data_IF_382044700271
#
_entry.id   IF_382044700271
#
_cell.length_a   1.000
_cell.length_b   1.000
_cell.length_c   1.000
_cell.angle_alpha   90.00
_cell.angle_beta   90.00
_cell.angle_gamma   90.00
#
_symmetry.space_group_name_H-M   'P 1'
#
loop_
_entity.id
_entity.type
_entity.pdbx_description
1 polymer ?
#
# COMPACT_ATOMS: atom_id res chain seq x y z
N UNK A 1 -29.40 -0.25 -2.66
CA UNK A 1 -30.30 -1.17 -2.39
C UNK A 1 -30.27 -1.68 -1.98
N UNK A 2 -30.64 -2.98 -0.82
CA UNK A 2 -30.38 -4.44 -0.63
C UNK A 2 -30.93 -5.33 -1.76
N UNK A 3 -31.84 -5.43 -2.76
CA UNK A 3 -32.76 -5.85 -3.81
C UNK A 3 -31.72 -5.85 -5.13
N UNK A 4 -30.37 -4.73 -5.26
CA UNK A 4 -29.73 -4.68 -6.14
C UNK A 4 -28.69 -5.07 -6.06
N UNK A 5 -27.64 -5.96 -6.91
CA UNK A 5 -26.70 -5.96 -7.08
C UNK A 5 -25.74 -4.80 -7.27
N UNK A 6 -25.18 -4.07 -6.05
CA UNK A 6 -24.74 -2.83 -6.23
C UNK A 6 -23.75 -2.33 -5.88
N UNK A 7 -22.85 -3.22 -6.25
CA UNK A 7 -21.32 -3.05 -4.92
C UNK A 7 -20.73 -2.03 -5.41
N UNK A 8 -20.37 -1.29 -4.11
CA UNK A 8 -19.64 0.08 -3.98
C UNK A 8 -18.54 0.30 -3.12
N UNK A 9 -17.52 0.59 -3.41
CA UNK A 9 -16.35 0.78 -2.34
C UNK A 9 -16.54 1.33 -0.96
N UNK A 10 -17.17 2.17 -0.87
CA UNK A 10 -17.54 2.96 0.61
C UNK A 10 -17.18 4.26 0.84
N UNK A 11 -16.55 4.61 -0.26
CA UNK A 11 -15.75 5.82 -0.20
C UNK A 11 -16.53 7.32 0.05
N UNK A 12 -18.12 7.17 -0.24
CA UNK A 12 -18.75 8.19 -0.34
C UNK A 12 -19.99 8.51 0.80
N UNK A 13 -18.77 8.41 2.34
CA UNK A 13 -19.50 8.91 3.67
C UNK A 13 -21.02 9.64 3.86
N UNK A 14 -21.46 9.30 4.91
CA UNK A 14 -22.38 10.17 5.41
C UNK A 14 -22.18 10.24 6.48
N UNK A 15 -21.65 9.02 7.32
CA UNK A 15 -21.44 9.28 9.18
C UNK A 15 -20.29 8.54 9.18
N UNK A 16 -19.41 9.36 9.84
CA UNK A 16 -17.81 8.83 9.71
C UNK A 16 -17.80 7.48 10.93
N UNK A 17 -18.95 7.67 11.64
CA UNK A 17 -18.72 7.06 13.04
C UNK A 17 -19.84 5.52 12.87
N UNK A 18 -20.49 5.27 11.39
CA UNK A 18 -21.48 4.10 11.18
C UNK A 18 -20.77 3.03 10.49
N UNK A 19 -20.84 2.09 11.50
CA UNK A 19 -20.79 0.64 10.13
C UNK A 19 -21.31 0.24 9.09
N UNK A 20 -20.97 0.16 7.99
CA UNK A 20 -22.07 -0.50 7.38
C UNK A 20 -23.31 -1.65 7.26
N UNK A 21 -24.17 -1.46 6.92
CA UNK A 21 -25.23 -2.06 6.95
C UNK A 21 -25.43 -3.45 6.09
N UNK A 22 -25.44 -2.80 4.55
CA UNK A 22 -25.01 -3.59 3.47
C UNK A 22 -24.33 -5.09 3.34
N UNK A 23 -23.28 -5.27 5.16
CA UNK A 23 -22.40 -6.46 5.09
C UNK A 23 -23.05 -7.00 6.29
N UNK A 24 -24.50 -6.94 6.49
CA UNK A 24 -24.72 -7.67 7.71
C UNK A 24 -25.81 -8.73 7.61
N UNK A 25 -25.63 -9.23 8.50
CA UNK A 25 -26.70 -10.43 7.92
C UNK A 25 -28.32 -9.44 8.24
N UNK A 26 -28.36 -8.63 9.23
CA UNK A 26 -29.71 -7.40 8.94
C UNK A 26 -29.54 -6.02 8.88
N UNK A 27 -29.89 -6.14 8.10
CA UNK A 27 -29.21 -4.55 7.98
C UNK A 27 -30.01 -3.41 8.70
N UNK A 28 -31.42 -4.01 8.90
CA UNK A 28 -32.61 -3.01 8.96
C UNK A 28 -32.06 -2.82 10.83
N UNK A 29 -31.47 -4.06 11.72
CA UNK A 29 -30.91 -3.86 12.80
C UNK A 29 -29.47 -3.18 13.26
N UNK A 30 -29.54 -1.82 13.50
CA UNK A 30 -28.67 -1.37 14.11
C UNK A 30 -27.15 -2.20 14.41
N UNK A 31 -27.90 -2.76 15.76
CA UNK A 31 -26.99 -3.70 16.93
C UNK A 31 -26.89 -4.77 15.90
N UNK A 32 -26.87 -5.52 15.09
CA UNK A 32 -26.89 -6.59 14.05
C UNK A 32 -25.34 -6.28 13.75
N UNK A 33 -25.14 -4.90 13.10
CA UNK A 33 -23.75 -4.78 12.11
C UNK A 33 -22.89 -4.52 13.49
N UNK A 34 -22.73 -3.85 14.12
CA UNK A 34 -22.08 -3.63 15.54
C UNK A 34 -21.54 -4.57 15.83
N UNK A 35 -22.13 -5.40 16.44
CA UNK A 35 -21.85 -6.80 16.87
C UNK A 35 -21.29 -7.35 15.95
N UNK A 36 -21.60 -7.88 14.40
CA UNK A 36 -21.13 -8.66 13.87
C UNK A 36 -19.48 -8.25 13.43
N UNK A 37 -19.39 -6.78 13.11
CA UNK A 37 -18.16 -6.20 13.02
C UNK A 37 -17.14 -6.06 14.31
N UNK A 38 -17.34 -5.80 15.27
CA UNK A 38 -16.92 -6.64 16.37
C UNK A 38 -16.75 -8.10 16.91
N UNK A 39 -17.38 -9.28 15.99
CA UNK A 39 -17.13 -10.42 16.11
C UNK A 39 -15.75 -10.99 14.93
N UNK A 40 -16.31 -9.86 13.92
CA UNK A 40 -14.73 -10.00 12.77
C UNK A 40 -13.83 -9.58 13.15
N UNK A 41 -13.49 -8.47 14.01
CA UNK A 41 -12.36 -7.98 14.83
C UNK A 41 -11.74 -9.19 15.47
N UNK A 42 -12.65 -9.09 16.34
CA UNK A 42 -12.19 -10.49 17.96
C UNK A 42 -11.95 -11.86 16.93
N UNK A 43 -12.61 -12.18 15.58
CA UNK A 43 -11.70 -13.66 14.90
C UNK A 43 -10.81 -13.14 14.23
N UNK A 44 -10.28 -11.92 13.75
CA UNK A 44 -8.94 -12.10 12.98
C UNK A 44 -8.04 -11.48 14.28
N UNK A 45 -8.54 -11.15 15.59
CA UNK A 45 -6.71 -10.93 16.32
C UNK A 45 -6.96 -12.25 17.22
N UNK A 46 -7.63 -12.99 17.19
CA UNK A 46 -7.68 -14.18 17.92
C UNK A 46 -6.85 -15.21 16.55
N UNK A 47 -6.65 -14.56 15.14
CA UNK A 47 -5.72 -15.10 13.98
C UNK A 47 -4.87 -14.68 14.17
N UNK A 48 -4.16 -13.88 15.03
CA UNK A 48 -2.99 -12.79 14.88
C UNK A 48 -3.07 -12.19 14.16
N UNK A 49 -3.82 -11.44 13.39
CA UNK A 49 -4.36 -10.43 12.55
C UNK A 49 -4.73 -9.05 13.48
N UNK A 50 -3.95 -8.43 12.59
CA UNK A 50 -4.13 -6.40 13.41
C UNK A 50 -5.60 -6.02 11.99
N UNK A 51 -5.85 -5.31 12.49
CA UNK A 51 -7.38 -4.65 11.68
C UNK A 51 -6.89 -3.33 11.46
N UNK A 52 -6.84 -2.65 9.99
CA UNK A 52 -6.66 -1.54 9.60
C UNK A 52 -7.94 -1.20 9.33
N UNK A 53 -8.32 0.31 9.85
CA UNK A 53 -9.73 0.79 8.85
C UNK A 53 -9.00 1.91 8.01
N UNK A 54 -10.31 1.86 6.99
CA UNK A 54 -10.17 2.75 5.66
C UNK A 54 -11.03 3.68 5.81
N UNK A 55 -10.23 4.83 6.08
CA UNK A 55 -11.07 6.31 6.73
C UNK A 55 -10.86 7.23 5.64
N UNK A 56 -12.75 7.71 5.31
CA UNK A 56 -12.73 8.73 4.31
C UNK A 56 -13.14 10.31 5.32
N UNK A 57 -12.05 10.99 5.58
CA UNK A 57 -12.80 12.01 6.68
C UNK A 57 -12.03 13.76 5.38
N UNK A 58 -11.83 12.78 4.28
CA UNK A 58 -11.51 14.15 3.30
C UNK A 58 -12.62 14.40 2.86
N UNK A 59 -13.76 14.37 3.18
CA UNK A 59 -15.19 14.76 1.84
C UNK A 59 -16.26 14.12 3.14
N UNK A 60 -17.43 14.02 2.21
CA UNK A 60 -18.44 13.69 2.53
C UNK A 60 -19.59 13.24 1.16
N UNK A 61 -20.50 12.67 0.77
CA UNK A 61 -21.58 12.21 0.16
C UNK A 61 -22.28 13.57 -0.60
N UNK A 62 -22.82 14.13 0.45
CA UNK A 62 -23.09 16.02 0.09
C UNK A 62 -23.13 16.58 0.95
N UNK A 63 -22.23 17.62 0.98
CA UNK A 63 -21.85 18.79 1.98
C UNK A 63 -23.10 18.93 2.39
N UNK A 64 -24.22 19.77 1.14
CA UNK A 64 -25.07 20.65 1.40
C UNK A 64 -26.55 19.82 2.25
N UNK A 65 -26.26 18.98 2.76
CA UNK A 65 -27.06 18.00 3.35
C UNK A 65 -26.72 17.52 4.63
N UNK A 66 -25.35 17.54 4.52
CA UNK A 66 -25.33 17.06 6.34
C UNK A 66 -25.37 17.85 7.61
N UNK A 67 -24.91 17.35 8.58
CA UNK A 67 -25.31 17.72 9.69
C UNK A 67 -23.84 19.30 9.89
N UNK A 68 -23.12 18.70 9.55
CA UNK A 68 -21.54 20.17 9.38
C UNK A 68 -22.53 21.05 8.84
N UNK A 69 -22.87 20.90 7.83
CA UNK A 69 -23.10 22.22 6.97
C UNK A 69 -24.37 23.01 7.46
N UNK A 70 -25.48 22.49 8.05
CA UNK A 70 -26.90 22.94 8.39
C UNK A 70 -26.46 23.21 10.05
N UNK A 71 -24.95 23.25 10.69
CA UNK A 71 -25.11 23.18 12.59
C UNK A 71 -23.91 24.90 11.94
N UNK A 72 -22.93 24.67 11.34
CA UNK A 72 -22.81 25.91 10.97
C UNK A 72 -21.64 25.99 9.26
N UNK A 73 -22.68 26.93 8.30
CA UNK A 73 -22.68 26.65 7.06
C UNK A 73 -20.96 27.48 7.20
N UNK A 74 -20.33 26.83 6.34
CA UNK A 74 -19.23 27.48 5.59
C UNK A 74 -17.49 26.92 6.22
N UNK A 75 -17.94 26.14 7.45
CA UNK A 75 -17.16 26.14 8.44
C UNK A 75 -16.26 24.37 8.63
N UNK A 76 -17.09 23.11 7.85
CA UNK A 76 -16.41 22.08 8.13
C UNK A 76 -15.77 21.85 6.83
N UNK A 77 -16.16 22.85 5.88
CA UNK A 77 -15.41 22.19 4.72
C UNK A 77 -15.11 23.56 3.80
N UNK A 78 -13.93 23.51 3.62
CA UNK A 78 -13.18 24.75 2.50
C UNK A 78 -13.91 25.66 1.76
N UNK A 79 -14.34 26.32 1.43
CA UNK A 79 -15.33 27.10 0.70
C UNK A 79 -14.29 28.50 -0.06
N UNK A 80 -14.75 28.21 -1.50
CA UNK A 80 -14.09 29.32 -2.72
C UNK A 80 -14.98 30.84 -2.23
N UNK A 81 -14.13 31.87 -2.60
CA UNK A 81 -14.13 32.78 -2.61
C UNK A 81 -16.00 33.89 -3.45
N UNK A 82 -16.72 32.49 -4.29
CA UNK A 82 -17.81 32.68 -4.89
C UNK A 82 -18.66 31.39 -4.17
N UNK A 83 -18.44 31.65 -2.44
CA UNK A 83 -19.13 31.07 -1.58
C UNK A 83 -19.87 29.07 -1.98
N UNK A 84 -18.84 28.69 -3.21
CA UNK A 84 -19.04 27.19 -3.27
C UNK A 84 -17.40 25.97 -2.59
N UNK A 85 -18.07 25.36 -2.28
CA UNK A 85 -17.26 24.18 -2.08
C UNK A 85 -16.14 24.07 -3.11
N UNK A 86 -14.88 23.48 -2.09
CA UNK A 86 -13.87 23.49 -3.01
C UNK A 86 -13.82 22.15 -2.99
N UNK A 87 -13.15 21.82 -3.75
CA UNK A 87 -13.11 20.34 -4.34
C UNK A 87 -11.62 19.17 -4.80
N UNK A 88 -10.90 19.94 -3.59
CA UNK A 88 -9.68 18.67 -4.02
C UNK A 88 -9.79 17.15 -3.40
N UNK A 89 -10.61 16.68 -3.20
CA UNK A 89 -11.00 15.31 -3.56
C UNK A 89 -11.77 14.95 -4.48
N UNK A 90 -12.28 15.52 -5.53
CA UNK A 90 -12.87 15.30 -6.46
C UNK A 90 -14.37 14.72 -5.98
N UNK A 91 -14.96 14.89 -5.16
CA UNK A 91 -16.12 14.67 -5.22
C UNK A 91 -17.15 15.32 -4.40
N UNK A 92 -16.86 16.26 -5.10
CA UNK A 92 -17.56 17.92 -4.94
C UNK A 92 -17.71 18.20 -3.26
N UNK A 93 -16.99 18.05 -3.20
CA UNK A 93 -16.71 18.64 -1.34
C UNK A 93 -14.79 18.48 -0.87
N UNK A 94 -14.84 19.23 0.07
CA UNK A 94 -12.88 19.14 0.62
C UNK A 94 -13.58 19.25 2.35
N UNK A 95 -13.03 18.60 3.05
CA UNK A 95 -13.48 19.05 4.63
C UNK A 95 -11.77 19.88 5.17
N UNK A 96 -12.43 20.75 6.22
CA UNK A 96 -11.03 21.90 6.28
C UNK A 96 -10.89 21.20 7.72
N UNK A 97 -9.76 20.67 7.76
CA UNK A 97 -8.95 19.49 8.80
C UNK A 97 -8.48 20.33 9.38
N UNK A 98 -7.87 21.83 9.25
CA UNK A 98 -7.35 22.41 9.85
C UNK A 98 -8.13 23.40 10.75
N UNK A 99 -9.65 23.64 10.55
CA UNK A 99 -10.41 23.87 11.45
C UNK A 99 -10.70 23.25 12.96
N UNK A 100 -10.63 23.92 14.17
CA UNK A 100 -10.38 23.13 15.37
C UNK A 100 -11.31 22.04 15.66
N UNK A 101 -12.49 22.25 15.37
CA UNK A 101 -13.27 21.26 15.87
C UNK A 101 -13.89 20.14 14.52
N UNK A 102 -13.38 20.37 13.05
CA UNK A 102 -13.27 18.69 12.23
C UNK A 102 -11.83 18.35 13.06
N UNK A 103 -10.60 19.21 13.12
CA UNK A 103 -9.89 18.00 13.89
C UNK A 103 -10.65 17.44 15.24
N UNK A 104 -10.84 17.86 15.98
CA UNK A 104 -11.26 17.35 17.18
C UNK A 104 -12.19 16.15 16.92
N UNK A 105 -13.28 16.72 15.73
CA UNK A 105 -14.07 15.13 14.87
C UNK A 105 -13.15 14.01 14.86
N UNK A 106 -12.41 14.35 13.88
CA UNK A 106 -11.54 13.35 13.37
C UNK A 106 -10.77 12.69 14.78
N UNK A 107 -9.89 12.90 15.40
CA UNK A 107 -9.77 12.66 16.48
C UNK A 107 -10.24 12.01 17.14
N UNK A 108 -11.82 12.37 17.86
CA UNK A 108 -12.37 11.65 18.88
C UNK A 108 -13.13 10.37 17.81
N UNK A 109 -12.84 10.88 16.37
CA UNK A 109 -13.47 9.54 16.12
C UNK A 109 -12.48 8.52 16.09
N UNK A 110 -11.33 8.56 15.46
CA UNK A 110 -9.90 7.19 15.58
C UNK A 110 -10.12 7.59 16.97
N UNK A 111 -10.08 7.67 17.76
CA UNK A 111 -9.85 6.87 19.30
C UNK A 111 -11.00 6.36 19.71
N UNK A 112 -12.28 6.51 19.36
CA UNK A 112 -13.44 5.97 19.51
C UNK A 112 -13.63 4.77 18.49
N UNK A 113 -12.89 4.71 17.52
CA UNK A 113 -13.06 2.94 16.78
C UNK A 113 -12.05 2.28 17.39
N UNK A 114 -10.67 3.11 17.80
CA UNK A 114 -9.46 2.15 18.61
C UNK A 114 -10.53 1.68 20.05
N UNK A 115 -11.22 2.39 20.78
CA UNK A 115 -11.57 1.98 22.30
C UNK A 115 -12.61 1.10 21.69
N UNK A 116 -14.35 1.29 20.86
CA UNK A 116 -14.96 0.27 20.93
C UNK A 116 -14.85 -0.39 19.93
N UNK A 117 -14.02 -0.62 19.39
CA UNK A 117 -13.97 -2.25 17.87
C UNK A 117 -12.70 -2.33 18.05
N UNK A 118 -11.67 -1.88 18.18
CA UNK A 118 -10.35 -2.89 19.12
C UNK A 118 -9.34 -2.58 17.39
N UNK A 119 -9.87 -1.57 16.75
CA UNK A 119 -9.24 -1.09 15.32
C UNK A 119 -7.70 -0.93 15.92
N UNK A 120 -6.82 -1.83 15.28
CA UNK A 120 -4.61 -1.26 15.56
C UNK A 120 -4.65 -0.44 14.23
N UNK A 121 -4.67 0.27 13.50
CA UNK A 121 -4.55 1.50 12.67
C UNK A 121 -5.68 1.97 11.43
N UNK A 122 -5.08 3.22 10.98
CA UNK A 122 -6.00 3.76 10.15
C UNK A 122 -4.93 3.78 8.27
N UNK A 123 -6.15 3.49 7.37
CA UNK A 123 -5.47 4.06 6.29
C UNK A 123 -6.56 5.56 5.92
N UNK A 124 -5.63 6.39 5.49
CA UNK A 124 -6.76 7.64 5.15
C UNK A 124 -6.73 7.69 3.50
N UNK A 125 -7.58 7.56 2.91
CA UNK A 125 -8.53 7.87 1.76
C UNK A 125 -7.87 9.51 1.21
N UNK A 126 -7.37 9.77 0.26
CA UNK A 126 -6.76 11.31 -0.29
C UNK A 126 -6.31 12.17 1.03
N UNK A 127 -5.02 11.74 2.13
CA UNK A 127 -4.73 11.85 2.93
C UNK A 127 -4.23 13.05 3.02
N UNK A 128 -3.97 13.54 1.80
CA UNK A 128 -3.34 14.65 1.19
C UNK A 128 -4.43 16.30 1.10
N UNK A 129 -5.80 15.89 1.63
CA UNK A 129 -6.60 17.07 1.48
C UNK A 129 -6.55 17.49 3.32
N UNK A 130 -5.87 16.69 4.27
CA UNK A 130 -5.76 16.49 5.85
C UNK A 130 -4.72 17.60 5.88
N UNK A 131 -4.43 19.14 6.73
CA UNK A 131 -3.01 19.27 7.29
C UNK A 131 -2.20 18.75 8.04
N UNK A 132 -0.53 18.74 7.80
CA UNK A 132 0.23 17.66 9.00
C UNK A 132 -0.02 18.43 10.36
N UNK A 133 -0.29 19.47 10.47
CA UNK A 133 -0.68 19.69 11.90
C UNK A 133 -1.85 18.33 12.67
N UNK A 134 -3.07 18.41 11.62
CA UNK A 134 -3.70 17.25 12.18
C UNK A 134 -3.51 16.07 11.91
N UNK A 135 -2.56 15.34 11.01
CA UNK A 135 -2.22 14.22 11.20
C UNK A 135 -1.14 14.22 12.30
N UNK A 136 -0.14 14.91 12.13
CA UNK A 136 0.58 14.90 13.98
C UNK A 136 0.18 14.77 14.83
N UNK A 137 -0.88 15.74 15.17
CA UNK A 137 -2.01 15.59 16.65
C UNK A 137 -2.83 13.98 16.38
N UNK A 138 -3.59 13.43 15.27
CA UNK A 138 -3.85 12.20 15.46
C UNK A 138 -2.75 11.10 15.62
N UNK A 139 -1.63 11.46 15.20
CA UNK A 139 -0.41 10.49 15.47
C UNK A 139 -0.30 10.10 17.14
N UNK A 140 0.30 11.76 17.70
CA UNK A 140 0.48 11.97 19.18
C UNK A 140 -0.78 11.27 19.83
N UNK A 141 -2.03 11.25 19.71
CA UNK A 141 -3.00 11.18 20.33
C UNK A 141 -3.49 9.52 20.38
N UNK A 142 -3.36 8.87 19.24
CA UNK A 142 -3.49 7.25 19.64
C UNK A 142 -2.18 6.65 19.27
N UNK A 143 -1.35 7.10 19.49
CA UNK A 143 -0.57 6.42 19.78
C UNK A 143 0.08 6.78 21.49
N UNK A 144 -0.69 7.15 21.97
CA UNK A 144 -0.99 7.53 23.74
C UNK A 144 -1.99 6.17 24.22
N UNK A 145 -2.99 5.66 22.99
CA UNK A 145 -3.73 4.71 23.45
C UNK A 145 -3.00 3.23 23.14
N UNK A 146 -2.14 3.47 21.42
CA UNK A 146 -1.38 2.16 21.27
C UNK A 146 -0.54 2.45 21.10
N UNK A 147 0.90 2.50 21.57
CA UNK A 147 1.97 2.59 20.61
C UNK A 147 2.37 1.74 19.56
N UNK A 148 1.67 1.13 18.50
CA UNK A 148 2.13 0.03 18.32
C UNK A 148 1.27 0.33 16.40
N UNK A 149 0.19 1.84 16.61
CA UNK A 149 -1.08 2.04 15.88
C UNK A 149 -0.12 2.33 14.92
N UNK A 150 -1.01 1.99 14.05
CA UNK A 150 -0.47 1.94 12.02
C UNK A 150 -1.25 2.85 11.62
N UNK A 151 -0.78 4.39 11.08
CA UNK A 151 -1.06 5.30 10.59
C UNK A 151 -0.29 5.41 9.36
N UNK A 152 -0.71 5.34 7.57
CA UNK A 152 -0.75 5.59 6.91
C UNK A 152 -2.01 6.20 5.76
N UNK A 153 -1.64 6.43 4.56
CA UNK A 153 -2.78 6.78 3.56
C UNK A 153 -1.93 7.33 2.30
N UNK A 154 -2.95 7.97 1.42
CA UNK A 154 -3.06 8.30 -0.03
C UNK A 154 -2.33 9.84 0.20
N UNK A 155 -0.78 9.83 -0.22
CA UNK A 155 -0.09 11.07 -0.20
C UNK A 155 -0.34 11.86 -1.56
N UNK A 156 -1.91 12.14 -1.76
CA UNK A 156 -1.96 13.07 -2.92
C UNK A 156 -3.45 13.19 -2.98
N UNK A 157 -3.77 14.41 -3.50
CA UNK A 157 -5.61 14.44 -3.38
C UNK A 157 -6.13 14.92 -5.27
N UNK A 158 -7.18 13.88 -5.44
CA UNK A 158 -7.79 13.78 -6.58
C UNK A 158 -7.69 15.30 -7.59
N UNK A 159 -7.77 16.44 -6.85
CA UNK A 159 -7.62 17.84 -7.56
C UNK A 159 -6.92 18.66 -6.56
N UNK A 160 -7.07 20.45 -7.27
CA UNK A 160 -5.95 20.89 -6.50
C UNK A 160 -6.64 21.10 -4.92
N UNK A 161 -6.37 21.38 -3.82
CA UNK A 161 -6.82 21.30 -2.91
C UNK A 161 -7.08 22.91 -2.44
N UNK A 162 -8.21 23.70 -1.45
CA UNK A 162 -8.42 24.79 -1.30
C UNK A 162 -7.19 25.63 -0.03
N UNK A 163 -6.57 24.73 -0.03
CA UNK A 163 -5.53 25.25 1.48
C UNK A 163 -3.78 25.04 0.72
N UNK A 164 -3.34 26.05 1.77
CA UNK A 164 -1.90 26.14 1.38
C UNK A 164 -0.50 24.75 1.03
N UNK A 165 -0.33 24.11 0.09
CA UNK A 165 0.11 22.63 -0.14
C UNK A 165 1.00 22.52 0.61
N UNK A 166 1.75 23.27 0.93
CA UNK A 166 3.44 22.96 1.89
C UNK A 166 2.36 22.57 3.35
N UNK A 167 1.52 22.28 3.60
CA UNK A 167 0.62 22.45 5.11
C UNK A 167 0.25 21.21 4.70
N UNK A 168 0.07 20.47 3.64
CA UNK A 168 -1.14 19.76 3.82
C UNK A 168 -0.17 18.13 3.26
N UNK A 169 -0.72 17.39 3.71
CA UNK A 169 -0.06 15.57 4.05
C UNK A 169 -0.20 15.44 3.05
N UNK A 170 1.01 15.89 1.58
CA UNK A 170 1.18 15.47 0.49
C UNK A 170 2.20 14.04 0.78
N UNK A 171 2.38 13.30 0.09
CA UNK A 171 3.67 12.01 -0.24
C UNK A 171 5.20 12.77 0.24
N UNK A 172 5.28 13.68 -0.61
CA UNK A 172 6.77 14.59 -0.84
C UNK A 172 6.76 15.32 1.08
N UNK A 173 6.12 15.81 1.45
CA UNK A 173 6.04 16.04 3.25
C UNK A 173 6.19 15.04 3.99
N UNK A 174 5.96 13.60 3.89
CA UNK A 174 5.91 12.69 5.16
C UNK A 174 6.95 12.85 5.75
N UNK A 175 7.77 13.47 5.28
CA UNK A 175 9.12 13.20 6.48
C UNK A 175 8.87 14.13 7.48
N UNK A 176 7.99 15.10 7.74
CA UNK A 176 7.32 15.73 8.72
C UNK A 176 6.22 15.40 9.11
N UNK A 177 5.79 14.06 9.36
CA UNK A 177 4.67 13.35 9.73
C UNK A 177 5.30 12.11 10.55
N UNK A 178 6.02 12.47 11.69
CA UNK A 178 6.52 10.91 12.57
C UNK A 178 5.91 10.29 12.59
N UNK A 179 5.56 8.87 12.11
CA UNK A 179 5.00 7.54 12.37
C UNK A 179 3.73 7.65 11.52
N UNK A 180 3.79 8.34 10.62
CA UNK A 180 2.48 8.54 9.38
C UNK A 180 3.45 8.32 8.16
N UNK A 181 2.51 7.01 7.26
CA UNK A 181 3.36 6.72 5.95
C UNK A 181 2.41 7.34 5.27
N UNK A 182 3.05 6.34 3.82
CA UNK A 182 2.06 7.13 2.57
C UNK A 182 2.41 5.84 1.71
N UNK A 183 1.28 5.89 0.79
CA UNK A 183 1.85 4.78 -0.32
C UNK A 183 2.90 5.37 -1.32
N UNK A 184 3.54 4.78 -1.87
CA UNK A 184 4.45 4.46 -3.07
C UNK A 184 4.41 4.46 -4.21
N UNK A 185 3.98 5.46 -5.04
CA UNK A 185 4.17 5.27 -6.43
C UNK A 185 5.31 5.60 -7.08
N UNK A 186 6.25 5.55 -6.89
CA UNK A 186 7.69 5.33 -7.21
C UNK A 186 7.91 4.25 -7.54
N UNK A 187 8.03 3.18 -6.33
CA UNK A 187 8.02 1.93 -6.64
C UNK A 187 6.87 0.93 -7.24
N UNK A 188 5.65 1.40 -6.87
CA UNK A 188 4.39 0.71 -8.12
C UNK A 188 4.71 1.06 -9.45
N UNK A 189 4.74 2.60 -10.00
CA UNK A 189 4.99 2.85 -11.84
C UNK A 189 6.58 2.41 -11.76
N UNK A 190 7.72 2.49 -11.39
CA UNK A 190 8.96 1.77 -11.42
C UNK A 190 8.72 0.31 -11.83
N UNK A 191 7.75 -0.53 -10.84
CA UNK A 191 7.51 -2.23 -11.19
C UNK A 191 5.99 -2.31 -12.48
N UNK A 192 5.16 -1.62 -12.75
CA UNK A 192 4.04 -1.92 -13.55
C UNK A 192 4.14 -1.23 -14.62
N UNK A 193 4.93 -0.18 -14.40
CA UNK A 193 4.84 1.53 -15.61
C UNK A 193 3.47 2.54 -15.12
N UNK A 194 3.83 3.31 -15.49
CA UNK A 194 2.66 4.43 -15.20
C UNK A 194 0.96 3.95 -15.40
N UNK A 195 -0.10 4.87 -14.42
CA UNK A 195 -1.21 4.80 -14.75
C UNK A 195 -1.74 5.16 -15.98
N UNK A 196 -1.60 5.45 -17.16
CA UNK A 196 -1.58 5.80 -18.63
C UNK A 196 -1.72 4.03 -19.51
N UNK A 197 -1.56 3.38 -18.66
CA UNK A 197 -0.85 1.70 -19.53
C UNK A 197 0.10 2.14 -20.81
N UNK A 198 1.11 3.26 -20.74
CA UNK A 198 1.81 3.37 -22.04
C UNK A 198 2.73 2.39 -21.81
N UNK A 199 3.28 1.64 -21.03
CA UNK A 199 4.33 0.23 -20.67
C UNK A 199 4.06 -0.21 -19.60
N UNK A 200 5.02 -1.69 -19.28
CA UNK A 200 4.60 -2.57 -17.85
C UNK A 200 5.57 -2.06 -17.32
N UNK A 201 6.01 -0.90 -16.98
CA UNK A 201 7.93 -1.06 -16.29
C UNK A 201 8.22 -2.04 -16.25
N UNK A 202 9.21 -1.74 -15.26
CA UNK A 202 10.73 -2.91 -15.26
C UNK A 202 10.54 -4.50 -15.07
N UNK A 203 9.19 -4.78 -14.51
CA UNK A 203 8.79 -6.22 -14.89
C UNK A 203 7.86 -6.90 -16.00
N UNK A 204 7.92 -5.22 -16.87
CA UNK A 204 7.19 -5.98 -18.45
C UNK A 204 8.98 -5.69 -19.26
N UNK A 205 9.94 -5.74 -18.65
CA UNK A 205 11.20 -5.13 -19.56
C UNK A 205 11.61 -3.80 -19.65
N UNK A 206 11.05 -2.85 -19.25
CA UNK A 206 11.14 -1.33 -19.89
C UNK A 206 12.26 -1.08 -18.67
N UNK A 207 13.17 -0.02 -19.40
CA UNK A 207 14.42 0.28 -19.22
C UNK A 207 14.21 2.01 -18.45
N UNK A 208 15.01 2.70 -17.87
CA UNK A 208 15.15 3.95 -16.67
C UNK A 208 13.87 3.53 -15.60
N UNK A 209 13.17 2.61 -15.22
CA UNK A 209 13.03 2.39 -13.91
C UNK A 209 13.57 1.82 -12.80
N UNK A 210 15.06 1.63 -13.08
CA UNK A 210 15.75 1.23 -11.84
C UNK A 210 16.35 2.12 -10.82
N UNK A 211 16.09 3.21 -10.60
CA UNK A 211 16.48 4.38 -10.13
C UNK A 211 15.41 4.31 -8.88
N UNK A 212 14.16 4.40 -9.38
CA UNK A 212 12.88 4.62 -8.67
C UNK A 212 12.41 3.36 -7.99
N UNK A 213 12.74 2.18 -9.03
CA UNK A 213 12.87 0.37 -7.32
C UNK A 213 13.56 0.66 -6.80
N UNK A 214 15.09 1.45 -7.33
CA UNK A 214 15.71 0.84 -5.79
C UNK A 214 15.78 1.98 -5.05
N UNK A 215 14.86 2.97 -5.19
CA UNK A 215 14.61 3.90 -4.25
C UNK A 215 13.80 2.87 -3.12
N UNK A 216 12.22 2.71 -3.70
CA UNK A 216 11.38 2.05 -3.24
C UNK A 216 11.74 1.00 -2.55
N UNK A 217 12.91 0.21 -3.03
CA UNK A 217 13.77 -1.41 -2.52
C UNK A 217 14.10 -0.36 -0.93
N UNK A 218 15.03 0.76 -1.18
CA UNK A 218 15.49 1.43 0.28
C UNK A 218 14.32 2.05 1.32
N UNK A 219 13.23 1.84 0.75
CA UNK A 219 11.93 2.17 1.94
C UNK A 219 11.69 3.72 1.90
N UNK A 220 12.44 4.60 0.59
CA UNK A 220 11.83 6.22 0.17
C UNK A 220 12.84 7.00 0.82
N UNK A 221 13.77 6.52 1.48
CA UNK A 221 14.84 7.08 2.42
C UNK A 221 15.85 7.64 1.52
N UNK A 222 16.36 8.92 2.20
CA UNK A 222 18.01 9.12 1.38
C UNK A 222 18.87 8.09 1.55
N UNK A 223 18.88 7.49 0.43
CA UNK A 223 20.43 6.23 0.54
C UNK A 223 21.81 6.62 -0.40
N UNK A 224 22.66 6.33 -0.12
CA UNK A 224 23.90 7.30 -0.66
C UNK A 224 24.15 6.77 -2.23
N UNK A 225 23.85 5.39 -2.49
CA UNK A 225 23.58 4.86 -3.88
C UNK A 225 22.31 5.19 -4.90
N UNK A 226 21.29 5.84 -4.27
CA UNK A 226 20.13 6.63 -4.57
C UNK A 226 19.94 7.79 -5.00
N UNK A 227 19.81 8.63 -6.39
CA UNK A 227 19.68 10.17 -6.39
C UNK A 227 18.50 10.48 -5.96
N UNK A 228 17.08 9.64 -6.19
CA UNK A 228 15.75 9.91 -5.95
C UNK A 228 16.02 10.73 -4.78
N UNK A 229 15.01 12.01 -4.96
CA UNK A 229 14.70 12.74 -3.57
C UNK A 229 14.36 11.93 -2.73
N UNK A 230 14.39 11.94 -1.23
CA UNK A 230 14.11 11.27 -0.17
C UNK A 230 12.60 11.75 0.22
N UNK A 231 11.22 11.41 0.61
CA UNK A 231 10.29 11.79 1.14
C UNK A 231 9.66 10.90 2.16
N UNK A 232 10.58 10.36 2.74
CA UNK A 232 10.61 9.65 4.23
C UNK A 232 11.28 9.94 5.25
N UNK A 233 11.57 9.89 5.73
CA UNK A 233 12.32 9.84 7.14
C UNK A 233 13.08 8.42 7.62
N UNK A 234 11.86 7.73 7.50
CA UNK A 234 11.93 5.98 8.44
C UNK A 234 11.41 5.49 7.10
N UNK A 235 12.16 4.35 7.00
CA UNK A 235 11.33 3.24 6.06
C UNK A 235 10.04 2.47 6.23
N UNK A 236 9.69 2.86 7.12
CA UNK A 236 8.61 2.18 7.70
C UNK A 236 7.27 3.38 7.54
N UNK A 237 7.71 4.95 6.78
CA UNK A 237 6.75 5.40 6.16
C UNK A 237 6.31 4.95 4.72
N UNK A 238 7.12 4.35 4.28
CA UNK A 238 6.67 3.93 2.93
C UNK A 238 5.85 2.65 2.51
N UNK A 239 5.20 2.61 2.41
CA UNK A 239 4.39 1.58 1.63
C UNK A 239 4.26 1.15 0.41
N UNK A 240 5.11 0.06 0.43
CA UNK A 240 6.11 -0.77 -0.60
C UNK A 240 4.53 -1.84 -1.78
N UNK A 241 4.12 -1.56 -2.98
CA UNK A 241 2.74 -2.06 -3.25
C UNK A 241 3.17 -2.24 -5.32
N UNK A 242 2.85 -3.19 -5.66
CA UNK A 242 2.42 -2.90 -7.29
C UNK A 242 1.35 -2.75 -7.40
N UNK A 243 -0.26 -3.32 -6.59
CA UNK A 243 -1.61 -2.62 -7.45
C UNK A 243 -2.81 -2.52 -6.06
N UNK A 244 -3.66 -2.27 -6.21
CA UNK A 244 -4.11 -1.74 -5.12
C UNK A 244 -5.83 -1.96 -5.58
N UNK A 245 -6.89 -1.65 -4.66
CA UNK A 245 -8.13 -1.63 -5.38
C UNK A 245 -8.46 -0.15 -6.51
N UNK A 246 -7.89 1.07 -6.08
CA UNK A 246 -7.80 1.90 -7.63
C UNK A 246 -7.03 1.39 -8.64
N UNK A 247 -7.49 1.95 -9.77
CA UNK A 247 -7.05 2.05 -11.03
C UNK A 247 -7.27 0.04 -11.53
N UNK A 248 -6.26 -0.01 -12.33
CA UNK A 248 -6.08 -1.45 -12.84
C UNK A 248 -5.34 -2.54 -11.87
N UNK A 249 -6.26 -3.59 -11.75
CA UNK A 249 -5.46 -4.83 -10.69
C UNK A 249 -4.06 -5.08 -11.73
N UNK A 250 -3.00 -5.72 -10.86
CA UNK A 250 -2.04 -5.96 -11.78
C UNK A 250 -2.24 -7.22 -13.03
N UNK A 251 -3.04 -8.11 -13.06
CA UNK A 251 -3.10 -8.78 -13.76
C UNK A 251 -3.76 -7.82 -15.54
N UNK A 252 -4.72 -7.28 -14.95
CA UNK A 252 -5.26 -6.07 -15.90
C UNK A 252 -4.91 -4.88 -16.55
N UNK A 253 -3.73 -4.75 -15.78
CA UNK A 253 -3.06 -3.94 -16.25
C UNK A 253 -1.52 -4.24 -16.87
N UNK A 254 -1.25 -5.55 -16.69
CA UNK A 254 -0.41 -6.40 -17.57
C UNK A 254 -0.98 -6.75 -19.20
N UNK A 255 -2.47 -7.01 -18.82
CA UNK A 255 -2.84 -7.38 -20.08
C UNK A 255 -3.71 -6.37 -21.20
N UNK A 256 -3.34 -5.44 -20.53
CA UNK A 256 -3.59 -3.88 -21.08
C UNK A 256 -2.40 -3.54 -21.64
N UNK A 257 -1.29 -3.51 -20.76
CA UNK A 257 0.15 -2.73 -21.10
C UNK A 257 0.97 -4.13 -22.39
N UNK A 258 0.83 -5.41 -22.34
CA UNK A 258 1.35 -6.37 -22.96
C UNK A 258 0.21 -7.39 -23.33
N UNK A 259 -0.35 -6.98 -24.69
CA UNK A 259 -1.52 -7.38 -24.83
C UNK A 259 -1.11 -9.31 -25.62
N UNK A 260 -0.03 -9.16 -26.21
CA UNK A 260 0.59 -10.34 -27.03
C UNK A 260 1.15 -11.28 -25.93
N UNK A 261 1.61 -11.21 -24.03
CA UNK A 261 1.97 -11.41 -23.59
C UNK A 261 1.12 -12.72 -22.97
N UNK A 262 1.81 -14.28 -22.95
CA UNK A 262 1.04 -15.19 -22.49
C UNK A 262 1.07 -15.62 -20.90
N UNK A 263 -0.38 -15.81 -20.27
CA UNK A 263 -0.83 -15.51 -19.06
C UNK A 263 0.60 -16.00 -18.30
N UNK A 264 1.66 -17.31 -18.78
CA UNK A 264 2.55 -17.67 -17.82
C UNK A 264 3.82 -16.64 -17.91
N UNK A 265 3.74 -15.82 -19.07
CA UNK A 265 4.84 -14.31 -18.78
C UNK A 265 4.40 -13.49 -18.03
N UNK A 266 2.76 -13.27 -17.80
CA UNK A 266 2.25 -11.93 -17.08
C UNK A 266 2.64 -12.95 -15.73
N UNK A 267 2.20 -13.84 -15.23
CA UNK A 267 2.41 -14.29 -14.02
C UNK A 267 3.90 -14.67 -13.21
N UNK A 268 4.72 -14.62 -14.41
CA UNK A 268 6.22 -14.29 -14.12
C UNK A 268 6.51 -13.06 -13.83
N UNK A 269 5.89 -12.39 -14.08
CA UNK A 269 6.18 -10.32 -14.04
C UNK A 269 5.65 -10.20 -12.87
N UNK A 270 4.03 -10.73 -12.42
CA UNK A 270 3.43 -10.96 -10.62
C UNK A 270 4.81 -11.05 -9.92
N UNK A 271 4.89 -12.37 -10.16
CA UNK A 271 5.84 -12.94 -8.89
C UNK A 271 7.41 -12.51 -9.07
N UNK A 272 7.84 -11.34 -9.98
CA UNK A 272 8.66 -10.95 -9.68
C UNK A 272 8.50 -9.36 -9.02
N UNK A 273 7.42 -8.48 -9.67
CA UNK A 273 7.02 -7.58 -8.43
C UNK A 273 6.56 -7.48 -7.33
N UNK A 274 6.12 -9.16 -7.05
CA UNK A 274 5.68 -9.41 -5.54
C UNK A 274 7.34 -9.23 -4.72
N UNK A 275 8.51 -10.18 -5.27
CA UNK A 275 9.47 -10.14 -4.95
C UNK A 275 9.95 -9.28 -4.21
N UNK A 276 9.97 -7.96 -5.62
CA UNK A 276 10.44 -6.53 -4.84
C UNK A 276 9.88 -6.26 -3.96
N UNK A 277 8.23 -5.99 -3.96
CA UNK A 277 7.41 -5.76 -2.41
C UNK A 277 7.84 -6.19 -2.00
N UNK A 278 7.99 -7.89 -1.08
CA UNK A 278 8.36 -8.29 -0.09
C UNK A 278 9.84 -8.62 0.14
N UNK A 279 10.86 -7.92 -0.66
CA UNK A 279 12.25 -7.94 -0.37
C UNK A 279 12.92 -6.51 -0.02
N UNK A 280 11.45 -5.39 0.00
CA UNK A 280 12.18 -4.15 -0.19
C UNK A 280 11.44 -3.43 1.62
N UNK A 281 12.36 -2.66 2.17
CA UNK A 281 12.66 -1.87 3.55
C UNK A 281 11.58 -1.47 3.95
N UNK A 282 10.75 -0.49 2.70
CA UNK A 282 9.14 -0.48 3.20
C UNK A 282 8.14 -1.60 3.86
N UNK A 283 6.97 -1.24 4.05
CA UNK A 283 6.11 -2.00 4.61
C UNK A 283 5.54 -2.45 3.43
N UNK A 284 5.33 -3.84 3.01
CA UNK A 284 4.82 -4.25 1.49
C UNK A 284 3.40 -4.43 1.45
N UNK A 285 2.59 -4.28 0.58
CA UNK A 285 0.93 -4.11 0.75
C UNK A 285 0.71 -5.14 -0.52
N UNK A 286 -0.32 -5.58 -0.49
CA UNK A 286 -0.85 -6.71 -1.32
C UNK A 286 -2.41 -6.81 -0.97
N UNK A 287 -2.81 -6.28 -2.74
CA UNK A 287 -3.82 -6.22 -2.97
C UNK A 287 -4.30 -7.39 -2.87
N UNK A 288 -5.90 -7.89 -2.08
CA UNK A 288 -6.79 -8.80 -2.07
C UNK A 288 -6.83 -9.75 -3.18
N UNK A 289 -6.65 -10.85 -3.57
CA UNK A 289 -6.71 -11.96 -4.31
C UNK A 289 -6.13 -11.56 -5.73
N UNK A 290 -5.23 -11.00 -5.48
CA UNK A 290 -3.80 -10.81 -6.17
C UNK A 290 -3.02 -11.91 -6.58
N UNK A 291 -2.65 -12.68 -5.35
CA UNK A 291 -2.48 -14.20 -5.58
C UNK A 291 -3.21 -15.12 -6.05
N UNK A 292 -4.43 -14.90 -6.22
CA UNK A 292 -5.20 -15.67 -7.44
C UNK A 292 -5.32 -15.36 -8.74
N UNK A 293 -4.32 -14.34 -9.02
CA UNK A 293 -4.43 -14.17 -10.62
C UNK A 293 -5.53 -13.05 -10.38
N UNK A 294 -5.90 -12.21 -9.70
CA UNK A 294 -7.66 -11.46 -9.98
C UNK A 294 -7.55 -10.46 -10.83
N UNK A 295 -8.54 -10.81 -11.71
CA UNK A 295 -9.00 -9.57 -12.62
C UNK A 295 -10.30 -9.18 -12.52
N UNK A 296 -10.54 -7.58 -12.94
CA UNK A 296 -11.13 -6.37 -13.05
C UNK A 296 -12.31 -6.54 -14.42
N UNK A 297 -12.17 -7.51 -15.57
CA UNK A 297 -12.42 -7.33 -16.61
C UNK A 297 -12.15 -6.17 -17.43
N UNK A 298 -10.80 -5.72 -17.31
CA UNK A 298 -9.89 -4.44 -17.43
C UNK A 298 -10.89 -3.40 -17.23
N UNK A 299 -11.34 -3.10 -16.36
CA UNK A 299 -11.90 -2.20 -15.70
C UNK A 299 -11.31 -1.23 -14.29
N UNK A 300 -11.13 -0.15 -14.96
CA UNK A 300 -10.19 0.38 -14.19
C UNK A 300 -10.47 0.53 -12.69
N UNK A 301 -11.25 1.79 -12.34
CA UNK A 301 -12.20 1.87 -11.48
C UNK A 301 -13.24 1.24 -11.46
N UNK A 302 -13.12 0.27 -10.20
CA UNK A 302 -14.67 -0.59 -10.48
C UNK A 302 -15.44 -0.53 -9.42
N UNK A 303 -15.90 1.03 -8.78
CA UNK A 303 -16.30 1.28 -7.08
C UNK A 303 -17.78 0.93 -6.91
N UNK A 304 -18.05 1.29 -8.49
CA UNK A 304 -19.99 1.27 -8.77
C UNK A 304 -20.26 -0.09 -9.83
N UNK A 305 -19.19 -0.68 -10.24
CA UNK A 305 -19.56 -1.78 -10.80
C UNK A 305 -20.24 -3.08 -10.09
N UNK A 306 -20.66 -4.00 -10.74
CA UNK A 306 -21.50 -5.19 -10.34
C UNK A 306 -20.61 -6.38 -9.84
N UNK A 307 -21.20 -7.22 -8.76
CA UNK A 307 -20.17 -8.37 -8.00
C UNK A 307 -19.64 -9.58 -9.01
N UNK A 308 -20.00 -9.92 -10.18
CA UNK A 308 -19.21 -10.69 -11.36
C UNK A 308 -18.11 -9.91 -11.85
N UNK A 309 -17.61 -8.29 -11.53
CA UNK A 309 -17.14 -7.77 -11.50
C UNK A 309 -16.11 -7.71 -10.23
N UNK A 310 -16.26 -7.35 -9.67
CA UNK A 310 -15.68 -7.49 -8.12
C UNK A 310 -15.62 -8.19 -6.86
N UNK A 311 -16.49 -9.55 -7.48
CA UNK A 311 -16.26 -10.66 -6.72
C UNK A 311 -14.76 -11.43 -6.88
N UNK A 312 -14.35 -11.95 -5.98
CA UNK A 312 -12.77 -13.09 -5.72
C UNK A 312 -13.48 -14.03 -6.29
N UNK A 313 -13.32 -14.79 -7.19
CA UNK A 313 -13.46 -16.06 -7.24
C UNK A 313 -12.65 -17.18 -6.81
N UNK A 314 -12.51 -17.60 -5.96
CA UNK A 314 -12.34 -18.20 -5.02
C UNK A 314 -11.36 -19.63 -5.39
N UNK A 315 -12.35 -20.22 -6.37
CA UNK A 315 -12.00 -21.30 -7.62
C UNK A 315 -10.58 -21.10 -8.11
N UNK A 316 -9.83 -19.93 -8.29
CA UNK A 316 -8.98 -19.46 -8.47
C UNK A 316 -7.42 -20.21 -7.82
N UNK A 317 -8.04 -20.09 -5.95
CA UNK A 317 -6.83 -20.67 -5.53
C UNK A 317 -6.39 -22.12 -5.53
N UNK A 318 -7.01 -22.98 -6.39
CA UNK A 318 -6.90 -24.18 -7.25
C UNK A 318 -6.37 -24.24 -8.51
N UNK A 319 -6.44 -23.45 -9.44
CA UNK A 319 -6.14 -23.27 -10.80
C UNK A 319 -4.93 -22.19 -10.47
N UNK A 320 -4.77 -21.29 -10.13
CA UNK A 320 -3.44 -20.95 -9.64
C UNK A 320 -2.68 -21.00 -8.52
N UNK A 321 -2.97 -22.08 -8.06
CA UNK A 321 -2.42 -23.18 -6.64
C UNK A 321 -0.80 -22.80 -7.14
N UNK A 322 0.03 -22.79 -8.12
CA UNK A 322 1.90 -22.28 -7.88
C UNK A 322 2.03 -20.46 -7.85
N UNK A 323 1.05 -19.63 -8.15
CA UNK A 323 0.66 -18.33 -7.68
C UNK A 323 0.80 -18.06 -6.11
N UNK A 324 -0.09 -18.14 -5.44
CA UNK A 324 -0.74 -18.40 -4.55
C UNK A 324 0.75 -19.10 -3.73
N UNK A 325 1.35 -20.29 -3.77
CA UNK A 325 2.07 -20.90 -3.06
C UNK A 325 3.31 -19.90 -2.87
N UNK A 326 3.72 -19.27 -4.34
CA UNK A 326 4.33 -18.43 -4.35
C UNK A 326 4.84 -17.01 -3.31
N UNK A 327 3.46 -16.59 -3.41
CA UNK A 327 3.00 -15.25 -2.45
C UNK A 327 3.31 -15.85 -0.73
N UNK A 328 2.78 -17.27 -0.48
CA UNK A 328 2.97 -17.89 0.99
C UNK A 328 4.21 -17.73 1.30
N UNK A 329 5.21 -18.35 0.25
CA UNK A 329 6.60 -18.93 0.52
C UNK A 329 7.11 -17.07 0.78
N UNK A 330 6.83 -16.12 -0.33
CA UNK A 330 7.56 -14.87 -0.05
C UNK A 330 7.17 -14.11 1.54
N UNK A 331 5.95 -14.05 1.82
CA UNK A 331 5.70 -13.82 3.57
C UNK A 331 6.82 -14.83 3.96
N UNK A 332 6.36 -15.96 4.11
CA UNK A 332 7.29 -16.86 5.10
C UNK A 332 8.56 -16.67 4.75
N UNK A 333 9.60 -15.98 3.75
CA UNK A 333 10.68 -15.33 3.60
C UNK A 333 11.08 -14.32 4.31
N UNK A 334 10.18 -13.53 3.97
CA UNK A 334 10.52 -12.29 4.48
C UNK A 334 10.20 -12.30 5.99
N UNK A 335 9.18 -13.25 6.77
CA UNK A 335 8.71 -13.21 8.06
C UNK A 335 10.31 -13.97 9.31
N UNK A 336 10.85 -14.96 8.32
CA UNK A 336 12.19 -15.40 8.71
C UNK A 336 13.50 -14.66 8.39
N UNK A 337 13.20 -14.17 7.80
CA UNK A 337 14.88 -12.73 7.74
C UNK A 337 14.13 -11.29 7.61
N UNK A 338 14.42 -11.01 9.19
CA UNK A 338 13.86 -9.36 9.36
C UNK A 338 14.73 -8.62 9.13
N UNK A 339 15.73 -8.75 8.32
CA UNK A 339 16.56 -7.79 7.52
C UNK A 339 15.88 -7.18 6.41
N UNK A 340 14.86 -7.84 6.30
CA UNK A 340 13.76 -7.06 5.00
C UNK A 340 13.10 -6.00 5.65
N UNK A 341 12.95 -5.97 6.87
CA UNK A 341 12.45 -4.77 7.54
C UNK A 341 13.14 -3.55 8.49
N UNK A 342 14.04 -3.51 8.36
CA UNK A 342 15.38 -3.08 9.42
C UNK A 342 14.57 -1.66 10.04
N UNK A 343 13.31 -1.17 9.47
CA UNK A 343 12.43 -0.19 10.25
C UNK A 343 13.08 1.04 10.59
N UNK A 344 14.34 1.04 10.32
CA UNK A 344 15.24 2.42 10.60
C UNK A 344 16.25 3.02 9.64
N UNK A 345 16.22 4.20 9.35
CA UNK A 345 16.74 4.40 7.68
C UNK A 345 18.39 4.73 8.04
N UNK A 346 19.07 4.41 9.44
CA UNK A 346 20.56 4.45 9.69
C UNK A 346 21.16 2.82 9.90
N UNK A 347 20.20 2.29 9.62
CA UNK A 347 20.37 1.00 10.14
C UNK A 347 20.42 0.13 8.41
N UNK A 348 19.33 0.84 7.36
CA UNK A 348 19.09 0.71 6.23
C UNK A 348 20.55 0.77 5.43
N UNK A 349 21.20 2.35 5.15
CA UNK A 349 22.38 2.85 4.84
C UNK A 349 23.22 2.42 5.03
N UNK A 350 23.34 1.40 6.03
CA UNK A 350 24.43 0.64 7.14
C UNK A 350 24.42 -0.86 6.56
N UNK A 351 23.72 -1.39 6.03
CA UNK A 351 23.33 -2.75 5.54
C UNK A 351 22.66 -2.72 4.25
N UNK A 352 21.99 -2.14 3.86
CA UNK A 352 21.58 -2.29 2.34
C UNK A 352 23.01 -1.71 1.64
N UNK A 353 23.47 -2.32 0.44
CA UNK A 353 24.67 -1.80 -0.32
C UNK A 353 24.04 -2.60 -1.94
N UNK A 354 23.69 -1.65 -3.00
CA UNK A 354 22.78 -2.29 -4.46
C UNK A 354 24.54 -2.60 -4.56
N UNK A 355 24.59 -3.32 -5.54
CA UNK A 355 25.28 -4.39 -6.36
C UNK A 355 25.02 -3.39 -8.13
N UNK A 356 26.19 -2.87 -8.23
CA UNK A 356 26.09 -2.52 -9.55
C UNK A 356 25.91 -3.60 -10.83
N UNK A 357 25.17 -3.31 -11.63
CA UNK A 357 24.98 -3.95 -12.59
C UNK A 357 24.60 -2.91 -14.00
N UNK A 358 25.63 -3.36 -14.94
CA UNK A 358 25.64 -2.37 -16.04
C UNK A 358 24.07 -2.32 -17.02
N UNK A 359 23.42 -3.45 -16.31
CA UNK A 359 21.73 -3.83 -17.14
C UNK A 359 20.89 -2.97 -16.43
N UNK A 360 20.21 -2.26 -17.15
CA UNK A 360 19.14 -0.93 -16.53
C UNK A 360 17.48 -2.28 -16.05
N UNK A 361 18.09 -3.06 -16.99
CA UNK A 361 16.55 -4.24 -16.30
C UNK A 361 16.77 -5.57 -15.00
N UNK A 362 17.72 -5.20 -14.70
CA UNK A 362 18.97 -5.78 -13.68
C UNK A 362 18.71 -4.72 -12.39
N UNK A 363 17.85 -5.00 -11.08
CA UNK A 363 18.57 -4.43 -10.05
C UNK A 363 18.82 -5.29 -8.67
N UNK A 364 19.88 -5.51 -8.15
CA UNK A 364 20.34 -6.40 -7.37
C UNK A 364 21.28 -5.50 -6.08
N UNK A 365 21.11 -5.91 -4.73
CA UNK A 365 21.12 -5.90 -3.64
C UNK A 365 21.51 -6.87 -2.65
N UNK A 366 22.54 -6.55 -1.89
CA UNK A 366 22.73 -6.85 -0.35
C UNK A 366 22.83 -6.02 0.92
N UNK A 367 21.60 -7.26 1.48
CA UNK A 367 21.77 -6.90 2.82
C UNK A 367 23.17 -7.40 4.03
N UNK A 368 24.15 -6.82 4.09
CA UNK A 368 25.59 -7.36 4.90
C UNK A 368 25.67 -7.06 6.09
N UNK A 369 26.37 -7.45 7.07
CA UNK A 369 26.53 -7.71 8.35
C UNK A 369 25.53 -7.27 8.92
N UNK A 370 24.72 -8.18 8.80
CA UNK A 370 23.09 -8.28 9.73
C UNK A 370 23.01 -9.53 11.06
N UNK A 371 24.34 -10.12 11.16
CA UNK A 371 24.40 -10.93 12.43
C UNK A 371 23.73 -10.01 13.75
N UNK A 372 23.25 -10.88 14.03
CA UNK A 372 22.40 -10.06 15.52
C UNK A 372 21.08 -9.40 15.35
N UNK A 373 20.58 -9.34 14.21
CA UNK A 373 19.59 -9.00 13.80
C UNK A 373 18.96 -9.68 12.25
N UNK A 374 19.65 -10.68 11.78
CA UNK A 374 19.21 -11.49 11.31
C UNK A 374 19.71 -13.29 11.78
N UNK A 375 19.41 -14.32 11.12
CA UNK A 375 19.88 -15.62 11.42
C UNK A 375 20.98 -15.45 9.95
N UNK A 376 20.77 -15.12 8.93
CA UNK A 376 21.67 -15.53 7.74
C UNK A 376 22.63 -13.99 7.86
N UNK A 377 23.98 -14.04 7.54
CA UNK A 377 25.16 -13.24 7.56
C UNK A 377 24.64 -12.04 6.90
N UNK A 378 24.25 -12.39 5.76
CA UNK A 378 23.81 -11.70 4.33
C UNK A 378 22.54 -12.17 3.85
N UNK A 379 21.86 -11.21 3.20
CA UNK A 379 21.01 -11.73 2.25
C UNK A 379 21.53 -11.26 0.81
N UNK A 380 21.52 -11.71 -0.22
CA UNK A 380 21.39 -11.24 -1.48
C UNK A 380 19.92 -11.12 -2.57
N UNK A 381 19.67 -10.50 -3.01
CA UNK A 381 18.32 -10.37 -3.79
C UNK A 381 19.11 -9.88 -5.26
N UNK A 382 18.26 -10.58 -6.36
CA UNK A 382 18.43 -10.24 -7.62
C UNK A 382 16.94 -9.95 -8.20
N UNK A 383 16.72 -8.83 -9.06
CA UNK A 383 15.74 -9.01 -9.79
C UNK A 383 16.06 -8.67 -11.12
N UNK A 384 15.49 -9.94 -12.29
CA UNK A 384 15.70 -9.06 -13.27
C UNK A 384 14.60 -9.44 -14.36
N UNK A 385 14.24 -8.17 -14.49
CA UNK A 385 13.01 -7.81 -15.76
C UNK A 385 13.19 -8.07 -17.07
N UNK A 386 14.97 -8.62 -17.32
CA UNK A 386 14.94 -8.78 -19.22
C UNK A 386 14.20 -10.48 -19.43
N UNK A 387 14.58 -10.64 -20.15
CA UNK A 387 13.87 -12.39 -20.66
C UNK A 387 15.64 -12.76 -20.92
N UNK A 388 16.62 -12.59 -20.96
CA UNK A 388 17.83 -12.95 -20.77
C UNK A 388 18.18 -13.24 -19.44
N UNK A 389 19.25 -14.69 -19.50
CA UNK A 389 20.01 -14.83 -18.43
C UNK A 389 21.13 -13.76 -17.97
N UNK A 390 21.07 -13.67 -16.78
CA UNK A 390 22.19 -12.59 -16.84
C UNK A 390 23.21 -13.39 -15.10
N UNK A 391 24.56 -12.64 -15.49
CA UNK A 391 24.89 -13.34 -14.70
C UNK A 391 25.39 -11.81 -13.71
N UNK A 392 25.63 -12.41 -12.19
CA UNK A 392 25.95 -11.28 -11.40
C UNK A 392 27.12 -11.28 -11.03
N UNK A 393 27.91 -10.84 -10.43
CA UNK A 393 29.02 -10.91 -9.08
C UNK A 393 28.45 -10.76 -7.80
N UNK A 394 28.87 -11.52 -6.71
CA UNK A 394 28.33 -11.37 -5.25
C UNK A 394 29.68 -11.88 -4.34
N UNK A 395 29.57 -11.63 -3.55
CA UNK A 395 30.45 -11.54 -2.48
C UNK A 395 30.12 -13.30 -2.34
N UNK A 396 32.10 -13.78 -2.66
CA UNK A 396 31.98 -15.24 -2.46
C UNK A 396 31.57 -15.41 -0.72
N UNK A 397 30.61 -17.03 -1.52
CA UNK A 397 30.57 -17.36 -0.37
C UNK A 397 29.66 -18.64 -0.63
N UNK A 398 28.58 -19.57 0.49
CA UNK A 398 27.80 -20.06 0.65
C UNK A 398 26.68 -20.03 0.93
N UNK A 399 25.47 -20.17 -0.22
CA UNK A 399 24.47 -19.49 -0.20
C UNK A 399 23.58 -20.43 0.18
N UNK A 400 22.01 -20.34 0.51
CA UNK A 400 20.82 -21.06 0.75
C UNK A 400 19.88 -20.28 -0.14
N UNK A 401 19.61 -20.98 -1.30
CA UNK A 401 18.65 -20.44 -2.82
C UNK A 401 16.73 -20.29 -1.88
N UNK A 402 16.77 -19.51 -1.76
CA UNK A 402 15.54 -19.14 -0.82
C UNK A 402 13.97 -18.80 -1.68
N UNK A 403 14.18 -18.38 -3.00
CA UNK A 403 13.38 -18.18 -4.43
C UNK A 403 14.41 -18.45 -5.45
N UNK A 404 13.91 -18.72 -6.36
CA UNK A 404 14.31 -18.94 -7.59
C UNK A 404 13.22 -19.42 -8.98
N UNK A 405 13.30 -18.78 -10.24
CA UNK A 405 12.12 -19.38 -11.31
C UNK A 405 11.58 -19.69 -10.74
N UNK A 406 10.80 -18.41 -10.08
CA UNK A 406 8.88 -18.54 -9.54
C UNK A 406 8.76 -19.47 -8.67
N UNK A 407 9.38 -19.72 -7.56
CA UNK A 407 9.34 -20.45 -6.45
C UNK A 407 9.82 -19.97 -5.54
N UNK A 408 9.51 -20.51 -4.52
CA UNK A 408 9.89 -20.18 -2.87
C UNK A 408 9.85 -20.84 -2.25
N UNK A 409 11.00 -21.08 -0.61
CA UNK A 409 11.28 -21.64 0.54
C UNK A 409 12.04 -21.10 1.11
N UNK A 410 11.13 -20.74 2.39
CA UNK A 410 11.98 -20.49 3.50
C UNK A 410 13.08 -21.26 3.80
N UNK A 411 12.89 -22.60 3.73
CA UNK A 411 14.04 -23.30 4.23
C UNK A 411 15.07 -23.51 2.76
N UNK A 412 14.87 -23.14 2.16
CA UNK A 412 15.72 -23.16 1.03
C UNK A 412 15.46 -24.31 -0.52
N UNK A 413 15.46 -23.84 -1.41
CA UNK A 413 15.28 -24.06 -2.80
C UNK A 413 16.39 -25.41 -2.94
N UNK A 414 17.50 -24.97 -2.26
CA UNK A 414 18.66 -25.34 -2.77
C UNK A 414 19.94 -24.83 -2.25
N UNK A 415 21.21 -25.04 -2.88
CA UNK A 415 22.71 -24.44 -1.71
C UNK A 415 23.41 -23.76 -3.32
N UNK A 416 24.25 -22.82 -3.07
CA UNK A 416 24.91 -22.29 -3.94
C UNK A 416 26.20 -22.08 -3.60
N UNK A 417 27.45 -22.47 -4.49
CA UNK A 417 28.77 -21.64 -3.57
C UNK A 417 29.23 -20.90 -4.57
N UNK A 418 29.82 -19.60 -4.45
CA UNK A 418 30.73 -19.15 -5.42
C UNK A 418 30.51 -17.16 -5.20
N UNK A 419 30.93 -17.22 -5.85
CA UNK A 419 31.13 -15.26 -6.57
C UNK A 419 30.20 -14.76 -7.81
N UNK A 420 29.72 -16.01 -8.37
CA UNK A 420 28.79 -15.33 -9.15
C UNK A 420 27.18 -16.29 -9.20
N UNK A 421 26.30 -16.00 -9.92
CA UNK A 421 25.17 -16.62 -10.32
C UNK A 421 24.57 -16.22 -11.60
#
# INVERSE_FOLDING_TARGET
TLEKNQYNWGYEPLNYNAVEGSFSTDPYKPETRIREFKEMVQALHKAGIRVILDVVYNHTTNASVTGFERTNPGYFYRMKSDGSFANGSGCGNETASEQPMMRKLMIESLEWWMKEYHIDGFRFDLMAIHDIETMNEIRTRLEAIDSSVVIYGEGWAASDPLFDESKLAFKRYTYQMDGVGAFSDNIRDALRGPLDCSNAGFIGGIKGNKEDLEFGIAGGIQHPQVSVTAWTSEPFQHISYASCHDDHCLRDRLEEALPNASEKERIAMIKLAQTAVYTSQGIPFIFNGEELYRHKQGIKNSYNQPDDVNAIDWSYKKRYKDLVDYYAALADIRHAHPAFGLGDAELVRRHLEFIDTENELVSSFILKDIEGIDSAKSLVVILNGSKESVEIDIPEGNYIILARDGKGDAEGLGAFSGAKI
#
